data_IF_343552283868
#
_entry.id   IF_343552283868
#
_cell.length_a   1.000
_cell.length_b   1.000
_cell.length_c   1.000
_cell.angle_alpha   90.00
_cell.angle_beta   90.00
_cell.angle_gamma   90.00
#
_symmetry.space_group_name_H-M   'P 1'
#
loop_
_entity.id
_entity.type
_entity.pdbx_description
1 polymer ?
#
# COMPACT_ATOMS: atom_id res chain seq x y z
N UNK A 1 -6.22 -6.04 -21.91
CA UNK A 1 -6.97 -7.44 -21.40
C UNK A 1 -7.41 -7.82 -20.62
N UNK A 2 -6.90 -7.33 -18.71
CA UNK A 2 -7.48 -7.94 -17.98
C UNK A 2 -8.31 -6.64 -17.38
N UNK A 3 -8.26 -5.66 -17.67
CA UNK A 3 -9.16 -4.52 -17.11
C UNK A 3 -10.34 -4.69 -17.86
N UNK A 4 -10.23 -4.87 -19.40
CA UNK A 4 -11.17 -4.50 -20.28
C UNK A 4 -12.21 -6.15 -20.38
N UNK A 5 -12.21 -7.41 -19.53
CA UNK A 5 -12.43 -8.46 -18.97
C UNK A 5 -13.42 -8.05 -17.58
N UNK A 6 -12.57 -7.31 -16.95
CA UNK A 6 -13.05 -6.77 -15.87
C UNK A 6 -14.26 -5.72 -15.90
N UNK A 7 -14.19 -5.05 -16.41
CA UNK A 7 -15.44 -3.83 -16.89
C UNK A 7 -16.55 -4.70 -17.35
N UNK A 8 -16.35 -5.62 -18.16
CA UNK A 8 -17.37 -6.10 -19.30
C UNK A 8 -18.32 -7.30 -18.54
N UNK A 9 -17.35 -7.92 -17.69
CA UNK A 9 -17.91 -8.90 -16.38
C UNK A 9 -19.15 -8.10 -15.61
N UNK A 10 -18.64 -7.29 -14.79
CA UNK A 10 -19.59 -6.09 -14.42
C UNK A 10 -20.80 -5.60 -15.11
N UNK A 11 -20.29 -4.98 -16.06
CA UNK A 11 -21.69 -4.19 -16.66
C UNK A 11 -22.75 -5.47 -17.24
N UNK A 12 -21.66 -6.91 -17.58
CA UNK A 12 -23.09 -8.33 -17.80
C UNK A 12 -23.76 -8.30 -16.87
N UNK A 13 -23.25 -8.37 -15.46
CA UNK A 13 -23.99 -8.49 -14.27
C UNK A 13 -24.66 -7.16 -13.90
N UNK A 14 -25.20 -6.26 -14.29
CA UNK A 14 -25.56 -4.81 -13.91
C UNK A 14 -26.10 -4.13 -13.09
N UNK A 15 -23.51 -4.32 -12.49
CA UNK A 15 -23.18 -3.72 -11.68
C UNK A 15 -22.66 -2.47 -12.18
N UNK A 16 -22.95 -1.67 -13.14
CA UNK A 16 -21.84 -0.91 -14.11
C UNK A 16 -23.49 0.01 -15.18
N UNK A 17 -23.46 1.00 -15.38
CA UNK A 17 -24.56 1.68 -16.02
C UNK A 17 -24.25 3.02 -16.89
N UNK A 18 -24.90 3.42 -17.01
CA UNK A 18 -24.43 4.32 -17.98
C UNK A 18 -25.28 5.52 -17.22
N UNK A 19 -24.48 6.81 -17.21
CA UNK A 19 -24.89 8.16 -16.04
C UNK A 19 -24.11 9.66 -17.19
N UNK A 20 -24.25 10.74 -16.82
CA UNK A 20 -23.74 11.98 -16.58
C UNK A 20 -22.54 12.16 -15.55
N UNK A 21 -21.64 12.53 -15.70
CA UNK A 21 -20.43 12.74 -14.53
C UNK A 21 -20.34 14.42 -14.54
N UNK A 22 -20.52 15.17 -13.67
CA UNK A 22 -20.80 16.27 -13.14
C UNK A 22 -19.61 16.78 -12.46
N UNK A 23 -18.92 17.97 -12.66
CA UNK A 23 -17.81 18.07 -11.66
C UNK A 23 -17.78 19.40 -11.84
N UNK A 24 -16.32 19.64 -11.08
CA UNK A 24 -15.53 21.22 -11.56
C UNK A 24 -14.01 20.50 -12.44
N UNK A 25 -13.95 20.62 -13.41
CA UNK A 25 -12.77 20.25 -14.37
C UNK A 25 -11.93 21.22 -14.37
N UNK A 26 -10.83 21.10 -14.70
CA UNK A 26 -9.25 21.77 -15.28
C UNK A 26 -8.91 20.94 -16.22
N UNK A 27 -9.20 22.19 -17.12
CA UNK A 27 -8.82 21.64 -18.70
C UNK A 27 -7.07 21.16 -18.72
N UNK A 28 -6.17 22.39 -18.22
CA UNK A 28 -4.55 21.81 -18.12
C UNK A 28 -4.23 20.58 -17.08
N UNK A 29 -4.80 20.24 -16.35
CA UNK A 29 -4.47 19.40 -15.36
C UNK A 29 -5.60 17.78 -15.98
N UNK A 30 -6.38 18.32 -16.68
CA UNK A 30 -7.50 17.06 -17.39
C UNK A 30 -8.28 16.26 -16.43
N UNK A 31 -8.61 17.08 -15.65
CA UNK A 31 -8.72 16.37 -13.70
C UNK A 31 -9.99 17.00 -13.65
N UNK A 32 -11.22 16.40 -13.25
CA UNK A 32 -12.06 16.68 -12.01
C UNK A 32 -11.92 16.36 -11.02
N UNK A 33 -13.03 17.65 -10.40
CA UNK A 33 -12.57 17.62 -8.88
C UNK A 33 -14.00 18.11 -7.94
N UNK A 34 -14.56 17.53 -7.07
CA UNK A 34 -15.67 17.73 -6.44
C UNK A 34 -15.74 18.97 -5.88
N UNK A 35 -16.33 19.82 -5.30
CA UNK A 35 -16.07 21.13 -4.61
C UNK A 35 -15.43 20.81 -3.36
N UNK A 36 -15.96 20.20 -2.81
CA UNK A 36 -14.31 20.09 -1.36
C UNK A 36 -13.41 19.26 -1.27
N UNK A 37 -12.90 19.49 -2.68
CA UNK A 37 -11.69 19.00 -3.11
C UNK A 37 -10.75 20.62 -3.80
N UNK A 38 -11.68 21.56 -4.06
CA UNK A 38 -10.83 22.47 -4.33
C UNK A 38 -9.90 23.41 -3.03
N UNK A 39 -9.35 23.90 -3.49
CA UNK A 39 -8.74 25.30 -2.71
C UNK A 39 -8.76 26.38 -2.96
N UNK A 40 -9.57 27.17 -2.20
CA UNK A 40 -10.17 28.86 -2.36
C UNK A 40 -10.83 28.67 -3.69
N UNK A 41 -11.53 27.13 -4.72
CA UNK A 41 -12.45 27.21 -5.34
C UNK A 41 -11.71 27.10 -6.73
N UNK A 42 -10.41 26.84 -6.53
CA UNK A 42 -9.59 26.34 -7.53
C UNK A 42 -8.53 25.16 -7.62
N UNK A 43 -8.43 24.49 -8.95
CA UNK A 43 -7.71 23.52 -8.77
C UNK A 43 -6.48 23.39 -7.78
N UNK A 44 -6.46 22.12 -6.96
CA UNK A 44 -5.59 21.69 -5.91
C UNK A 44 -4.33 21.25 -6.20
N UNK A 45 -3.88 20.69 -7.71
CA UNK A 45 -3.01 20.73 -8.23
C UNK A 45 -1.93 21.78 -8.73
N UNK A 46 -2.87 23.05 -9.75
CA UNK A 46 -2.21 23.71 -10.91
C UNK A 46 -2.28 25.11 -9.75
N UNK A 47 -3.37 24.84 -9.22
CA UNK A 47 -3.87 26.84 -8.76
C UNK A 47 -4.52 27.81 -10.05
N UNK A 48 -5.01 26.59 -10.89
CA UNK A 48 -5.98 27.17 -12.07
C UNK A 48 -7.39 27.51 -11.78
N UNK A 49 -8.21 28.06 -12.26
CA UNK A 49 -9.90 28.48 -12.25
C UNK A 49 -10.15 26.77 -12.84
N UNK A 50 -11.57 26.24 -12.44
CA UNK A 50 -12.01 25.02 -12.85
C UNK A 50 -13.40 25.41 -13.55
N UNK A 51 -13.87 24.81 -14.65
CA UNK A 51 -14.77 25.28 -15.15
C UNK A 51 -16.33 24.16 -14.70
N UNK A 52 -17.58 24.12 -14.96
CA UNK A 52 -18.24 23.06 -14.87
C UNK A 52 -18.18 22.32 -16.29
N UNK A 53 -18.18 20.89 -16.06
CA UNK A 53 -18.30 20.07 -16.87
C UNK A 53 -19.26 19.13 -16.51
N UNK A 54 -19.85 18.33 -17.88
CA UNK A 54 -20.65 17.28 -17.93
C UNK A 54 -19.92 16.21 -19.29
N UNK A 55 -19.87 15.11 -18.76
CA UNK A 55 -19.27 14.06 -19.21
C UNK A 55 -20.31 13.25 -18.97
N UNK A 56 -20.50 12.37 -20.35
CA UNK A 56 -20.95 11.13 -20.19
C UNK A 56 -20.47 9.97 -19.62
N UNK A 57 -20.85 9.05 -18.82
CA UNK A 57 -19.60 7.68 -18.41
C UNK A 57 -20.59 6.78 -17.73
N UNK A 58 -20.05 5.35 -17.51
CA UNK A 58 -20.50 4.31 -17.14
C UNK A 58 -19.41 4.36 -15.63
N UNK A 59 -20.71 4.04 -14.68
CA UNK A 59 -20.31 4.01 -13.12
C UNK A 59 -20.61 2.43 -13.23
N UNK A 60 -19.78 2.25 -11.68
CA UNK A 60 -20.12 0.73 -10.77
C UNK A 60 -20.36 1.52 -9.99
N UNK A 61 -21.75 1.21 -9.36
CA UNK A 61 -22.41 0.17 -8.52
C UNK A 61 -21.83 0.03 -7.36
N UNK A 62 -21.68 0.70 -6.36
CA UNK A 62 -20.80 0.86 -4.73
C UNK A 62 -21.65 0.37 -3.88
N UNK A 63 -23.07 0.88 -3.61
CA UNK A 63 -24.30 0.72 -2.78
C UNK A 63 -24.28 -1.05 -2.43
N UNK A 64 -24.62 -2.11 -3.35
CA UNK A 64 -24.78 -3.23 -3.28
C UNK A 64 -23.58 -3.70 -2.60
N UNK A 65 -22.30 -3.49 -1.93
CA UNK A 65 -21.40 -3.82 -1.37
C UNK A 65 -21.06 -3.02 0.40
N UNK A 66 -21.70 -2.15 0.53
CA UNK A 66 -21.56 -1.35 1.26
C UNK A 66 -21.49 -1.97 2.62
N UNK A 67 -22.71 -3.19 2.93
CA UNK A 67 -22.49 -3.81 4.28
C UNK A 67 -21.92 -5.03 4.54
N UNK A 68 -21.15 -5.64 3.01
CA UNK A 68 -20.01 -6.17 3.20
C UNK A 68 -18.79 -6.04 3.03
N UNK A 69 -18.56 -4.60 3.04
CA UNK A 69 -17.31 -3.93 2.60
C UNK A 69 -17.33 -3.55 4.43
N UNK A 70 -18.32 -2.85 4.69
CA UNK A 70 -18.40 -2.25 6.43
C UNK A 70 -17.96 -3.43 7.50
N UNK A 71 -18.57 -5.05 7.57
CA UNK A 71 -18.23 -6.02 7.93
C UNK A 71 -16.65 -6.13 7.86
N UNK A 72 -15.99 -6.56 6.21
CA UNK A 72 -14.66 -7.06 6.22
C UNK A 72 -13.58 -6.16 7.18
N UNK A 73 -14.18 -4.03 7.07
CA UNK A 73 -13.25 -3.77 7.64
C UNK A 73 -13.42 -3.82 9.16
N UNK A 74 -14.79 -3.81 9.87
CA UNK A 74 -14.80 -3.97 10.94
C UNK A 74 -14.90 -5.33 11.68
N UNK A 75 -15.01 -6.33 11.61
CA UNK A 75 -15.27 -7.16 11.75
C UNK A 75 -14.16 -8.34 11.58
N UNK A 76 -13.40 -8.31 10.95
CA UNK A 76 -12.24 -9.09 10.43
C UNK A 76 -10.65 -8.40 11.08
N UNK A 77 -9.52 -9.21 10.26
CA UNK A 77 -8.32 -8.48 10.52
C UNK A 77 -7.69 -8.14 8.87
N UNK A 78 -8.64 -7.74 8.22
CA UNK A 78 -8.27 -7.71 6.73
C UNK A 78 -7.42 -6.30 6.71
N UNK A 79 -7.81 -5.12 7.39
CA UNK A 79 -7.33 -3.45 7.66
C UNK A 79 -6.19 -3.50 8.88
N UNK A 80 -4.83 -3.66 8.63
CA UNK A 80 -4.00 -2.90 9.46
C UNK A 80 -3.45 -1.53 9.31
N UNK A 81 -3.08 -0.45 10.25
CA UNK A 81 -3.92 -0.72 11.58
C UNK A 81 -5.48 -0.60 11.68
N UNK A 82 -6.20 -1.15 12.56
CA UNK A 82 -7.79 -1.20 12.45
C UNK A 82 -8.02 0.51 13.03
N UNK A 83 -7.36 1.01 13.30
CA UNK A 83 -7.85 2.27 13.33
C UNK A 83 -8.06 2.89 12.45
N UNK A 84 -7.43 2.71 11.19
CA UNK A 84 -8.20 3.07 10.17
C UNK A 84 -9.13 2.69 9.02
N UNK A 85 -10.04 1.79 9.76
CA UNK A 85 -11.31 1.24 9.62
C UNK A 85 -12.19 2.19 10.11
N UNK A 86 -12.07 2.13 11.19
CA UNK A 86 -13.23 3.90 12.09
C UNK A 86 -13.10 5.20 10.80
N UNK A 87 -11.81 5.43 10.30
CA UNK A 87 -11.76 6.25 9.48
C UNK A 87 -12.46 6.11 8.12
N UNK A 88 -12.39 5.24 7.50
CA UNK A 88 -12.87 5.02 6.00
C UNK A 88 -14.62 4.19 6.52
N UNK A 89 -14.97 3.58 7.60
CA UNK A 89 -16.33 3.45 7.86
C UNK A 89 -17.14 4.77 7.88
N UNK A 90 -17.06 5.66 8.84
CA UNK A 90 -17.32 6.77 8.96
C UNK A 90 -17.63 8.02 8.35
N UNK A 91 -16.29 8.14 7.36
CA UNK A 91 -16.05 9.37 6.16
C UNK A 91 -16.83 8.87 4.82
N UNK A 92 -17.09 7.14 4.91
CA UNK A 92 -17.19 6.92 3.69
C UNK A 92 -18.41 6.00 3.25
N UNK A 93 -18.61 5.23 4.64
CA UNK A 93 -19.62 4.30 4.28
C UNK A 93 -20.36 4.71 5.14
N UNK A 94 -21.02 5.10 6.08
CA UNK A 94 -22.28 5.40 6.73
C UNK A 94 -22.52 6.98 6.06
N UNK A 95 -22.31 7.44 5.38
CA UNK A 95 -22.76 8.38 4.44
C UNK A 95 -23.82 8.52 3.14
N UNK A 96 -23.07 7.05 3.22
CA UNK A 96 -23.26 6.38 1.89
C UNK A 96 -22.43 5.86 0.41
N UNK A 97 -22.00 5.24 0.37
CA UNK A 97 -20.44 4.99 -0.80
C UNK A 97 -21.09 5.11 -2.16
N UNK A 98 -20.60 6.36 -2.77
CA UNK A 98 -20.71 6.86 -4.03
C UNK A 98 -20.12 6.29 -5.03
N UNK A 99 -21.29 6.30 -6.03
CA UNK A 99 -20.40 5.35 -7.28
C UNK A 99 -19.91 5.58 -8.04
N UNK A 100 -18.48 4.62 -8.48
CA UNK A 100 -17.42 4.81 -8.60
C UNK A 100 -17.29 5.43 -10.53
N UNK A 101 -17.27 6.31 -10.91
CA UNK A 101 -16.74 6.23 -12.39
C UNK A 101 -15.83 5.69 -12.67
N UNK A 102 -16.05 4.55 -13.93
CA UNK A 102 -15.55 4.18 -14.62
C UNK A 102 -14.86 4.07 -15.96
N UNK A 103 -15.16 5.54 -16.75
CA UNK A 103 -14.64 5.86 -17.84
C UNK A 103 -14.65 6.77 -18.30
N UNK A 104 -14.09 7.62 -19.54
CA UNK A 104 -13.95 9.05 -20.00
C UNK A 104 -14.27 8.79 -20.83
N UNK A 105 -14.45 9.65 -21.77
CA UNK A 105 -14.51 10.03 -22.79
C UNK A 105 -14.28 11.56 -23.62
N UNK A 106 -13.12 12.11 -22.25
CA UNK A 106 -12.46 13.53 -22.97
C UNK A 106 -11.03 13.21 -23.57
N UNK A 107 -10.34 11.74 -23.41
CA UNK A 107 -9.58 11.59 -24.27
C UNK A 107 -9.50 10.68 -24.69
N UNK A 108 -8.46 10.07 -25.74
CA UNK A 108 -8.80 9.09 -26.67
C UNK A 108 -7.47 8.02 -26.68
N UNK A 109 -6.42 8.58 -25.54
CA UNK A 109 -5.63 7.62 -25.17
C UNK A 109 -5.98 6.64 -24.12
N UNK A 110 -5.90 5.45 -23.88
CA UNK A 110 -6.06 4.49 -22.75
C UNK A 110 -6.79 3.00 -23.43
N UNK A 111 -7.36 2.27 -22.71
CA UNK A 111 -7.85 1.04 -22.28
C UNK A 111 -9.20 1.41 -23.32
N UNK A 112 -9.58 0.93 -24.46
CA UNK A 112 -11.36 1.06 -24.73
C UNK A 112 -11.84 0.47 -23.86
N UNK A 113 -13.01 1.01 -23.83
CA UNK A 113 -14.42 -0.11 -23.04
C UNK A 113 -15.02 -1.02 -24.25
N UNK A 114 -14.83 -1.96 -24.44
CA UNK A 114 -15.17 -3.19 -25.25
C UNK A 114 -16.71 -3.25 -26.06
N UNK A 115 -17.73 -3.11 -25.21
CA UNK A 115 -18.72 -2.31 -24.99
C UNK A 115 -19.52 -1.32 -25.58
N UNK A 116 -18.39 -0.39 -25.50
CA UNK A 116 -18.54 1.06 -26.11
C UNK A 116 -17.43 2.11 -26.04
N UNK A 117 -16.41 1.67 -27.81
CA UNK A 117 -15.38 2.39 -27.82
C UNK A 117 -15.42 3.45 -28.08
N UNK A 118 -16.08 4.81 -27.44
CA UNK A 118 -16.06 6.13 -27.43
C UNK A 118 -15.89 6.36 -26.00
N UNK A 119 -15.80 5.38 -24.99
CA UNK A 119 -15.29 5.28 -23.71
C UNK A 119 -13.85 4.53 -23.26
N UNK A 120 -12.56 5.05 -22.76
CA UNK A 120 -11.75 4.22 -22.30
C UNK A 120 -11.58 4.43 -20.66
N UNK A 121 -11.64 3.41 -20.22
CA UNK A 121 -11.04 2.34 -18.94
C UNK A 121 -10.98 3.66 -18.39
N UNK A 122 -11.13 3.95 -16.93
CA UNK A 122 -10.96 4.66 -15.65
C UNK A 122 -9.42 4.30 -15.47
N UNK A 123 -8.41 5.27 -15.09
CA UNK A 123 -7.59 4.58 -14.66
C UNK A 123 -7.11 4.02 -13.49
N UNK A 124 -8.29 4.05 -12.39
CA UNK A 124 -8.50 3.18 -11.16
C UNK A 124 -8.69 1.93 -11.29
N UNK A 125 -9.58 1.99 -12.35
CA UNK A 125 -10.02 -0.12 -12.69
C UNK A 125 -8.67 -0.68 -13.46
N UNK A 126 -8.18 0.03 -13.64
CA UNK A 126 -6.95 -0.71 -15.04
C UNK A 126 -6.01 -0.90 -13.74
N UNK A 127 -5.95 0.18 -13.12
CA UNK A 127 -4.59 0.18 -11.91
C UNK A 127 -4.99 -1.10 -10.95
N UNK A 128 -6.21 -1.23 -10.27
CA UNK A 128 -6.48 -2.19 -9.65
C UNK A 128 -6.49 -3.49 -10.07
N UNK A 129 -7.10 -4.00 -11.31
CA UNK A 129 -7.19 -5.00 -11.75
C UNK A 129 -5.58 -5.58 -12.17
N UNK A 130 -5.16 -4.56 -12.30
CA UNK A 130 -3.50 -5.60 -12.53
C UNK A 130 -3.30 -6.04 -11.47
N UNK A 131 -3.46 -6.10 -10.48
CA UNK A 131 -3.39 -7.24 -9.48
C UNK A 131 -3.37 -8.92 -9.85
N UNK A 132 -4.96 -8.98 -10.55
CA UNK A 132 -5.25 -9.94 -10.96
C UNK A 132 -4.76 -10.59 -12.34
N UNK A 133 -5.10 -9.52 -13.25
CA UNK A 133 -4.03 -9.59 -14.88
C UNK A 133 -2.89 -10.00 -15.17
N UNK A 134 -2.03 -9.42 -13.49
CA UNK A 134 -0.73 -9.89 -13.90
C UNK A 134 -0.08 -11.11 -13.69
N UNK A 135 -1.28 -11.85 -12.94
CA UNK A 135 -1.06 -13.45 -12.50
C UNK A 135 -2.41 -14.10 -13.44
N UNK A 136 -2.63 -13.65 -14.64
CA UNK A 136 -3.66 -14.06 -15.71
C UNK A 136 -4.40 -14.50 -15.87
N UNK A 137 -5.23 -13.92 -14.62
CA UNK A 137 -6.73 -13.91 -14.59
C UNK A 137 -7.48 -13.75 -15.86
N UNK A 138 -8.10 -14.96 -16.23
CA UNK A 138 -8.67 -15.48 -17.17
C UNK A 138 -8.01 -15.37 -19.29
N UNK A 139 -6.27 -15.20 -18.91
CA UNK A 139 -5.54 -15.26 -19.94
C UNK A 139 -5.23 -16.68 -20.44
N UNK A 140 -5.21 -17.13 -21.32
CA UNK A 140 -5.39 -18.49 -22.45
C UNK A 140 -3.89 -18.80 -22.36
N UNK A 141 -3.20 -17.69 -22.24
CA UNK A 141 -1.50 -17.65 -22.62
C UNK A 141 -0.73 -18.20 -21.56
N UNK A 142 -1.30 -17.44 -20.22
CA UNK A 142 -0.43 -17.53 -18.81
C UNK A 142 -1.32 -17.67 -17.95
N UNK A 143 -1.39 -18.45 -16.98
CA UNK A 143 -2.30 -18.36 -15.72
C UNK A 143 -1.59 -19.04 -14.60
N UNK A 144 -1.00 -18.19 -13.72
CA UNK A 144 -0.49 -18.57 -12.30
C UNK A 144 -1.48 -18.11 -11.62
N UNK A 145 -2.45 -17.27 -11.70
CA UNK A 145 -3.78 -16.80 -10.86
C UNK A 145 -4.13 -17.81 -9.40
N UNK A 146 -4.72 -19.24 -9.92
CA UNK A 146 -4.93 -20.15 -8.55
C UNK A 146 -3.79 -20.40 -7.93
N UNK A 147 -2.23 -19.65 -8.37
CA UNK A 147 -1.10 -19.90 -7.84
C UNK A 147 -1.15 -18.88 -6.68
N UNK A 148 -0.72 -17.76 -6.74
CA UNK A 148 -0.67 -17.06 -6.25
C UNK A 148 -1.97 -15.67 -5.72
N UNK A 149 -2.87 -16.26 -5.74
CA UNK A 149 -3.90 -15.11 -5.45
C UNK A 149 -5.04 -16.50 -4.53
N UNK A 150 -6.19 -16.02 -3.21
CA UNK A 150 -5.55 -14.10 -2.80
C UNK A 150 -4.00 -14.09 -2.60
N UNK A 151 -3.88 -12.74 -3.00
CA UNK A 151 -2.94 -12.15 -2.29
C UNK A 151 -2.80 -12.70 -0.10
N UNK A 152 -1.88 -12.70 0.11
CA UNK A 152 -1.86 -12.06 1.80
C UNK A 152 -1.99 -11.18 2.29
N UNK A 153 -0.49 -10.29 1.38
CA UNK A 153 -0.92 -8.89 1.95
C UNK A 153 -0.72 -7.87 0.47
N UNK A 154 -1.65 -6.86 0.48
CA UNK A 154 -1.33 -5.90 -0.09
C UNK A 154 -0.58 -4.58 1.10
N UNK A 155 0.24 -4.09 0.62
CA UNK A 155 0.69 -3.13 1.33
C UNK A 155 1.02 -2.13 0.60
N UNK A 156 0.40 -0.90 1.22
CA UNK A 156 -0.28 0.06 0.61
C UNK A 156 0.39 1.65 1.16
N UNK A 157 0.38 2.93 0.38
CA UNK A 157 0.63 4.06 1.42
C UNK A 157 -1.01 4.41 1.85
N UNK A 158 -1.20 5.37 3.03
CA UNK A 158 -2.06 5.73 3.25
C UNK A 158 -3.19 6.79 1.96
N UNK A 159 -2.42 7.64 0.99
CA UNK A 159 -3.39 7.85 -0.08
C UNK A 159 -3.83 7.30 -0.89
N UNK A 160 -3.48 6.27 -0.91
CA UNK A 160 -4.78 4.70 -2.08
C UNK A 160 -5.48 3.90 -0.96
N UNK A 161 -5.33 3.95 0.38
CA UNK A 161 -5.44 3.18 1.02
C UNK A 161 -7.63 2.92 0.96
N UNK A 162 -7.92 4.12 0.18
CA UNK A 162 -9.63 4.10 0.15
C UNK A 162 -9.37 3.19 -1.17
N UNK A 163 -9.04 2.88 -2.10
CA UNK A 163 -9.12 2.73 -3.10
C UNK A 163 -9.28 1.09 -3.09
N UNK A 164 -8.25 0.58 -2.07
CA UNK A 164 -7.49 -1.05 -1.89
C UNK A 164 -8.55 -1.06 -0.85
N UNK A 165 -8.69 -0.65 0.38
CA UNK A 165 -9.89 -0.90 1.46
C UNK A 165 -11.25 -0.92 0.81
N UNK A 166 -12.09 -0.28 -0.20
CA UNK A 166 -13.07 0.42 -0.58
C UNK A 166 -13.76 -0.25 -1.87
N UNK A 167 -12.79 0.30 -2.58
CA UNK A 167 -13.05 -0.19 -3.96
C UNK A 167 -13.17 -1.01 -4.68
N UNK A 168 -11.32 -1.98 -4.31
CA UNK A 168 -10.99 -2.84 -4.67
C UNK A 168 -11.81 -4.37 -4.18
N UNK A 169 -11.93 -4.28 -2.79
CA UNK A 169 -12.92 -5.25 -2.38
C UNK A 169 -14.71 -5.08 -3.22
N UNK A 170 -15.08 -3.97 -3.17
CA UNK A 170 -16.04 -4.28 -4.06
C UNK A 170 -15.92 -4.66 -5.70
N UNK A 171 -14.92 -4.44 -6.03
CA UNK A 171 -14.79 -4.75 -7.55
C UNK A 171 -14.31 -6.53 -7.63
N UNK A 172 -13.76 -6.99 -6.57
CA UNK A 172 -14.01 -8.10 -6.49
C UNK A 172 -14.91 -8.99 -6.14
N UNK A 173 -15.57 -8.41 -5.26
CA UNK A 173 -17.18 -9.18 -5.28
C UNK A 173 -17.95 -9.04 -5.91
N UNK A 174 -17.51 -7.85 -7.23
CA UNK A 174 -18.84 -8.09 -8.09
C UNK A 174 -18.22 -8.91 -9.49
N UNK A 175 -16.83 -9.69 -8.78
CA UNK A 175 -16.14 -10.69 -9.94
C UNK A 175 -16.49 -12.10 -9.11
N UNK A 176 -17.17 -11.86 -8.16
CA UNK A 176 -17.27 -13.43 -7.30
C UNK A 176 -15.96 -13.96 -6.86
N UNK A 177 -14.91 -12.95 -6.75
CA UNK A 177 -13.37 -13.33 -6.66
C UNK A 177 -13.28 -13.41 -4.96
N UNK A 178 -12.53 -14.26 -4.50
CA UNK A 178 -11.61 -14.32 -3.27
C UNK A 178 -10.83 -12.50 -2.72
N UNK A 179 -10.87 -12.27 -1.60
CA UNK A 179 -10.58 -11.33 -1.45
C UNK A 179 -8.58 -11.43 -0.87
N UNK A 180 -7.72 -10.23 -1.23
CA UNK A 180 -7.14 -10.48 -0.28
C UNK A 180 -6.70 -10.40 0.86
N UNK A 181 -5.63 -11.60 1.48
CA UNK A 181 -6.31 -11.55 3.27
C UNK A 181 -6.17 -10.72 3.97
N UNK A 182 -4.92 -9.54 3.37
CA UNK A 182 -4.96 -8.62 4.70
C UNK A 182 -4.49 -7.43 3.44
N UNK A 183 -4.81 -6.24 4.27
CA UNK A 183 -4.50 -4.77 3.75
C UNK A 183 -3.47 -4.30 4.66
N UNK A 184 -2.41 -4.01 4.80
CA UNK A 184 -1.28 -3.12 5.31
C UNK A 184 -1.03 -1.80 5.30
N UNK A 185 -1.37 -0.95 5.73
CA UNK A 185 -1.39 0.25 5.13
C UNK A 185 -0.18 1.15 5.98
N UNK A 186 1.20 1.70 5.47
CA UNK A 186 1.51 2.60 5.85
C UNK A 186 1.59 4.00 5.50
N UNK A 187 2.20 5.48 6.68
CA UNK A 187 1.69 6.50 6.40
C UNK A 187 3.17 7.11 5.55
N UNK A 188 3.31 7.59 5.03
CA UNK A 188 3.82 8.66 4.18
C UNK A 188 5.66 8.43 4.89
N UNK A 189 6.20 8.01 4.08
CA UNK A 189 7.65 8.83 4.25
C UNK A 189 7.96 10.07 3.66
N UNK A 190 8.44 11.01 4.52
CA UNK A 190 8.48 12.75 4.13
C UNK A 190 10.28 12.40 4.23
N UNK A 191 10.08 13.44 3.62
CA UNK A 191 11.69 13.78 4.19
C UNK A 191 11.95 15.71 4.38
N UNK A 192 12.97 15.40 5.77
CA UNK A 192 13.13 16.84 6.44
C UNK A 192 11.52 17.25 7.11
N UNK A 193 10.43 16.40 7.17
CA UNK A 193 9.10 16.90 7.71
C UNK A 193 8.08 17.04 6.07
N UNK A 194 8.61 16.96 5.33
CA UNK A 194 7.93 17.60 4.04
C UNK A 194 7.50 16.35 2.77
N UNK A 195 6.76 15.87 2.27
CA UNK A 195 6.16 15.27 1.72
C UNK A 195 7.14 15.10 0.14
N UNK A 196 7.66 14.11 -0.26
CA UNK A 196 8.85 13.81 -1.37
C UNK A 196 8.15 14.11 -2.44
N UNK A 197 8.18 14.66 -3.20
CA UNK A 197 7.69 15.09 -4.59
C UNK A 197 8.88 15.63 -5.39
N UNK A 198 9.08 14.95 -7.24
CA UNK A 198 9.49 15.41 -8.18
C UNK A 198 9.47 16.67 -8.35
N UNK A 199 8.93 17.73 -7.97
CA UNK A 199 9.08 18.92 -8.52
C UNK A 199 9.63 19.61 -7.29
N UNK A 200 9.87 19.38 -6.42
CA UNK A 200 10.23 20.01 -5.48
C UNK A 200 12.20 18.95 -5.12
N UNK A 201 12.42 18.02 -6.15
CA UNK A 201 13.77 17.77 -6.09
C UNK A 201 14.07 17.11 -4.68
N UNK A 202 13.27 16.88 -3.58
CA UNK A 202 13.45 16.14 -2.86
C UNK A 202 13.28 14.08 -2.19
N UNK A 203 13.18 13.86 -3.35
CA UNK A 203 13.16 12.32 -3.77
C UNK A 203 14.14 11.74 -2.72
N UNK A 204 14.19 10.55 -2.08
CA UNK A 204 15.58 9.81 -2.32
C UNK A 204 15.50 8.42 -3.18
N UNK A 205 16.59 8.46 -3.40
CA UNK A 205 17.04 7.76 -4.12
C UNK A 205 17.27 6.48 -3.43
N UNK A 206 16.46 5.07 -3.47
CA UNK A 206 17.06 4.03 -2.52
C UNK A 206 18.25 3.76 -3.03
N UNK A 207 18.05 2.85 -4.91
CA UNK A 207 19.72 3.15 -4.91
C UNK A 207 20.61 3.43 -4.65
N UNK A 208 20.66 4.99 -4.40
CA UNK A 208 21.88 5.75 -3.97
C UNK A 208 22.15 5.19 -2.80
N UNK A 209 21.17 5.33 -1.62
CA UNK A 209 21.47 5.23 -0.68
C UNK A 209 21.82 3.79 -0.30
N UNK A 210 21.34 2.71 -1.09
CA UNK A 210 22.02 1.49 -1.29
C UNK A 210 23.12 1.38 -1.55
N UNK A 211 23.74 1.81 -2.77
CA UNK A 211 25.73 2.09 -2.76
C UNK A 211 25.77 2.84 -1.97
N UNK A 212 25.63 3.45 -1.24
CA UNK A 212 26.44 4.18 -0.03
C UNK A 212 26.41 3.55 1.60
N UNK A 213 25.19 2.89 1.78
CA UNK A 213 24.90 2.48 3.53
C UNK A 213 25.34 0.76 3.27
N UNK A 214 25.09 0.47 2.39
CA UNK A 214 24.43 -1.35 1.61
C UNK A 214 22.75 -0.95 2.35
N UNK A 215 22.22 -2.34 1.56
CA UNK A 215 20.49 -2.55 1.53
C UNK A 215 20.55 -2.74 2.63
N UNK A 216 20.93 -3.80 3.61
CA UNK A 216 20.91 -4.09 4.87
C UNK A 216 20.14 -3.17 5.90
N UNK A 217 21.28 -2.16 6.08
CA UNK A 217 21.25 -0.76 6.78
C UNK A 217 19.95 0.05 6.18
N UNK A 218 19.88 0.57 5.15
CA UNK A 218 18.40 0.72 4.41
C UNK A 218 17.18 0.33 4.93
N UNK A 219 16.95 -1.65 5.30
CA UNK A 219 16.13 -2.34 5.59
C UNK A 219 15.63 -2.12 7.10
N UNK A 220 16.97 -1.92 7.64
CA UNK A 220 16.70 -2.13 8.92
C UNK A 220 16.19 -0.58 9.43
N UNK A 221 16.80 0.80 8.66
CA UNK A 221 15.78 1.67 8.99
C UNK A 221 14.81 1.99 8.91
N UNK A 222 14.10 1.65 7.49
CA UNK A 222 12.96 1.04 7.42
C UNK A 222 12.03 0.71 8.66
N UNK A 223 12.37 -1.01 8.94
CA UNK A 223 11.70 -1.41 10.03
C UNK A 223 11.74 -0.46 10.93
N UNK A 224 12.54 0.02 11.26
CA UNK A 224 13.15 0.69 13.28
C UNK A 224 12.22 1.99 13.02
N UNK A 225 12.44 2.72 12.25
CA UNK A 225 12.02 3.89 12.09
C UNK A 225 10.25 4.24 11.70
N UNK A 226 9.95 2.94 10.73
CA UNK A 226 8.96 3.22 10.07
C UNK A 226 7.72 2.48 10.73
N UNK A 227 6.56 3.37 11.87
CA UNK A 227 6.02 2.88 12.39
C UNK A 227 4.34 2.53 11.31
N UNK A 228 4.03 1.24 11.56
CA UNK A 228 2.73 1.07 10.24
C UNK A 228 1.54 1.96 11.16
N UNK A 229 1.22 2.31 9.90
CA UNK A 229 -0.04 3.54 10.00
C UNK A 229 0.69 4.75 10.25
N UNK A 230 1.76 5.19 10.89
CA UNK A 230 2.03 6.54 10.99
C UNK A 230 3.04 7.13 9.89
N UNK A 231 3.13 8.22 10.20
CA UNK A 231 3.77 9.13 8.66
C UNK A 231 5.70 9.23 9.65
N UNK A 232 6.42 8.82 8.65
CA UNK A 232 7.60 8.93 9.00
C UNK A 232 8.50 9.92 8.23
N UNK A 233 9.68 10.33 9.36
CA UNK A 233 10.35 11.45 8.35
C UNK A 233 12.26 10.55 7.97
N UNK A 234 12.52 10.58 6.79
CA UNK A 234 13.39 10.27 6.53
C UNK A 234 14.51 11.14 6.77
N UNK A 235 15.82 11.34 7.43
CA UNK A 235 16.67 11.95 7.00
C UNK A 235 18.52 11.39 6.73
N UNK A 236 19.58 11.93 6.40
CA UNK A 236 20.59 11.41 6.42
C UNK A 236 21.36 11.07 8.07
N UNK A 237 20.94 12.15 8.58
CA UNK A 237 21.17 11.81 10.20
C UNK A 237 20.49 11.07 11.06
N UNK A 238 19.10 11.39 10.77
CA UNK A 238 18.36 9.75 11.80
C UNK A 238 19.54 8.27 11.32
N UNK A 239 19.35 8.09 9.43
CA UNK A 239 19.75 6.98 9.14
C UNK A 239 21.56 6.51 9.96
N UNK A 240 22.29 7.84 9.75
CA UNK A 240 23.54 7.13 9.98
C UNK A 240 23.69 7.24 11.47
N UNK A 241 22.69 7.91 12.22
CA UNK A 241 22.98 8.03 13.64
C UNK A 241 21.98 6.88 14.24
N UNK A 242 21.34 5.82 13.20
CA UNK A 242 20.59 4.15 13.80
C UNK A 242 22.01 3.32 13.14
N UNK A 243 22.53 3.61 12.37
CA UNK A 243 23.60 2.88 11.62
C UNK A 243 24.49 2.71 12.95
N UNK A 244 25.12 4.30 13.45
CA UNK A 244 26.28 4.04 14.60
C UNK A 244 25.66 3.76 15.76
N UNK A 245 24.29 4.12 16.38
CA UNK A 245 23.90 3.45 17.45
C UNK A 245 23.32 2.24 17.78
N UNK A 246 22.76 1.46 16.96
CA UNK A 246 21.59 0.42 17.05
C UNK A 246 23.14 -0.82 16.49
N UNK A 247 23.69 -0.33 15.18
CA UNK A 247 24.29 -1.20 14.59
C UNK A 247 25.65 -1.58 14.86
N UNK A 248 26.35 -0.30 14.85
CA UNK A 248 27.46 -0.30 15.29
C UNK A 248 27.72 -0.81 16.86
N UNK A 249 27.48 0.02 17.46
CA UNK A 249 27.59 0.45 18.86
C UNK A 249 26.49 -0.67 19.73
N UNK A 250 25.65 -0.82 19.35
CA UNK A 250 24.89 -1.85 19.96
C UNK A 250 25.20 -3.31 19.58
N UNK A 251 24.75 -3.78 18.44
CA UNK A 251 24.88 -5.12 18.03
C UNK A 251 26.83 -5.70 17.57
N UNK A 252 27.23 -4.46 17.07
CA UNK A 252 28.51 -4.30 16.77
C UNK A 252 29.67 -4.75 17.75
N UNK A 253 29.37 -3.88 18.94
CA UNK A 253 30.20 -4.14 19.65
C UNK A 253 29.54 -5.42 20.40
N UNK A 254 28.29 -5.43 20.61
CA UNK A 254 28.28 -7.37 21.00
C UNK A 254 29.09 -8.23 20.45
N UNK A 255 28.78 -8.58 19.13
CA UNK A 255 29.81 -9.31 18.73
C UNK A 255 31.49 -9.11 18.89
N UNK A 256 31.85 -8.14 18.53
CA UNK A 256 33.42 -7.36 18.42
C UNK A 256 33.98 -7.96 19.85
N UNK A 257 33.47 -7.47 21.01
CA UNK A 257 33.72 -7.85 22.21
C UNK A 257 33.57 -9.30 22.75
N UNK A 258 32.19 -10.31 22.10
CA UNK A 258 32.50 -11.40 22.87
C UNK A 258 33.55 -12.22 21.98
N UNK A 259 33.92 -11.86 20.64
CA UNK A 259 34.62 -12.74 19.91
C UNK A 259 36.04 -12.25 20.49
N UNK A 260 36.35 -11.05 20.98
CA UNK A 260 37.60 -10.44 21.34
C UNK A 260 37.95 -11.65 22.58
N UNK A 261 36.85 -11.72 23.76
CA UNK A 261 36.82 -12.56 25.09
C UNK A 261 37.38 -13.83 24.30
N UNK A 262 36.75 -14.38 23.47
CA UNK A 262 36.86 -15.96 23.17
C UNK A 262 38.70 -16.29 22.91
N UNK A 263 38.94 -15.48 21.59
CA UNK A 263 40.00 -14.77 21.58
C UNK A 263 40.81 -15.02 22.61
N UNK A 264 40.95 -14.27 23.77
CA UNK A 264 41.69 -13.80 24.74
C UNK A 264 41.34 -14.84 25.97
N UNK A 265 40.55 -15.86 26.29
CA UNK A 265 40.43 -16.88 27.15
C UNK A 265 40.56 -17.97 26.72
N UNK A 266 40.25 -18.73 25.59
CA UNK A 266 40.21 -19.73 24.60
C UNK A 266 40.71 -19.85 23.83
N UNK A 267 42.08 -18.82 23.24
CA UNK A 267 42.30 -18.74 21.78
C UNK A 267 41.74 -18.98 20.39
N UNK A 268 40.55 -18.43 20.96
CA UNK A 268 39.89 -18.29 19.38
C UNK A 268 38.99 -19.77 19.26
N UNK A 269 38.82 -20.81 20.08
CA UNK A 269 37.81 -22.03 20.22
C UNK A 269 36.94 -22.00 21.25
N UNK A 270 35.91 -21.89 20.94
CA UNK A 270 35.02 -22.19 22.36
C UNK A 270 34.92 -23.79 23.11
N UNK A 271 35.44 -23.70 24.04
CA UNK A 271 35.44 -25.20 24.95
C UNK A 271 34.77 -26.04 24.38
N UNK A 272 34.39 -27.06 24.78
CA UNK A 272 33.13 -28.42 24.55
C UNK A 272 32.94 -28.73 25.76
N UNK A 273 33.30 -28.84 26.97
CA UNK A 273 32.94 -28.71 28.54
C UNK A 273 32.69 -26.80 28.76
N UNK A 274 31.17 -27.35 29.39
CA UNK A 274 30.37 -26.03 29.23
C UNK A 274 30.06 -26.40 30.81
N UNK A 275 29.76 -25.36 31.85
CA UNK A 275 29.53 -25.41 33.25
C UNK A 275 28.26 -24.64 32.78
N UNK A 276 26.96 -24.54 33.13
CA UNK A 276 26.04 -23.74 33.45
C UNK A 276 25.88 -22.71 34.89
N UNK A 277 26.13 -21.19 34.41
CA UNK A 277 26.16 -20.34 35.11
C UNK A 277 24.51 -19.91 35.01
N UNK A 278 24.48 -18.88 36.48
CA UNK A 278 23.29 -18.35 37.09
C UNK A 278 22.49 -17.84 36.00
N UNK A 279 22.64 -17.02 34.90
CA UNK A 279 22.08 -16.02 33.87
C UNK A 279 22.12 -17.16 32.40
N UNK A 280 22.36 -18.58 32.37
CA UNK A 280 22.92 -19.26 31.11
C UNK A 280 21.36 -19.19 30.34
N UNK A 281 20.73 -19.80 31.54
CA UNK A 281 19.24 -20.40 31.05
C UNK A 281 18.47 -19.35 30.70
N UNK A 282 18.37 -18.11 31.30
CA UNK A 282 17.74 -17.02 30.66
C UNK A 282 17.64 -16.36 29.61
N UNK A 283 19.48 -16.25 29.12
CA UNK A 283 19.99 -15.67 27.91
C UNK A 283 19.91 -16.52 27.08
N UNK A 284 19.58 -17.87 27.23
CA UNK A 284 19.26 -19.17 26.43
C UNK A 284 18.28 -19.07 25.51
N UNK A 285 17.02 -19.32 26.59
CA UNK A 285 15.76 -18.96 26.86
C UNK A 285 15.52 -17.37 25.83
N UNK A 286 15.79 -16.61 26.21
CA UNK A 286 15.78 -15.27 25.05
C UNK A 286 15.94 -15.04 23.86
N UNK A 287 17.51 -16.02 23.20
CA UNK A 287 18.04 -16.59 22.04
C UNK A 287 17.08 -17.19 22.07
N UNK A 288 16.53 -18.21 22.20
CA UNK A 288 15.83 -19.29 21.29
C UNK A 288 14.30 -19.10 20.91
N UNK A 289 13.75 -18.23 21.96
CA UNK A 289 12.56 -17.79 22.10
C UNK A 289 12.76 -16.42 21.14
N UNK A 290 13.41 -16.01 20.83
CA UNK A 290 13.36 -14.72 20.16
C UNK A 290 12.78 -14.78 18.40
N UNK A 291 12.93 -16.06 17.52
CA UNK A 291 11.72 -16.20 16.25
C UNK A 291 10.94 -16.65 16.93
N UNK A 292 10.08 -16.88 17.52
CA UNK A 292 8.50 -17.14 17.75
C UNK A 292 8.10 -16.16 18.17
N UNK A 293 8.88 -15.11 19.43
CA UNK A 293 8.49 -14.14 19.24
C UNK A 293 8.16 -12.75 18.56
N UNK A 294 9.36 -13.14 17.00
CA UNK A 294 9.18 -12.03 16.32
C UNK A 294 8.59 -12.48 15.05
N UNK A 295 7.80 -13.74 14.88
CA UNK A 295 6.85 -14.23 13.95
C UNK A 295 5.56 -14.04 14.47
N UNK A 296 5.24 -13.98 15.86
CA UNK A 296 4.32 -13.64 16.34
C UNK A 296 3.65 -11.87 16.41
N UNK A 297 4.35 -11.29 16.41
CA UNK A 297 4.29 -10.17 16.10
C UNK A 297 4.23 -9.59 14.81
N UNK A 298 4.57 -10.37 13.66
CA UNK A 298 4.63 -9.82 12.14
C UNK A 298 3.50 -10.19 12.06
N UNK A 299 2.47 -11.04 12.44
CA UNK A 299 0.92 -11.67 11.99
C UNK A 299 0.21 -10.92 12.63
#
# INVERSE_FOLDING_TARGET
VGSEMCIRDRYDKGYIYKGEYKGKYCTPCESFWTESQLIDGKCPECGREVTEAKEEAYFFKMSPFADRIEKLLTETDYLQPKTRAVELVNNFIKPGLEDLCVSRTTFKWGIPVTFDEKHIVYVWIDALSNYISALGYKNEKFDEFDKYWPADVHMVAKDIMRFHAIIWPAMLMALDLPLPKHLAVHGWITFNGQKMSKSLGNVVDPFVLGERYGADAIRYHIMREMALGADSSFSNEIMINRINSDLANGLGNLVSRTVAMVQKYFGGTLPTERESGEFDDDLIETATSLRAKVDDFMD
#
